data_IF_000520741065
#
_entry.id   IF_000520741065
#
_cell.length_a   1.000
_cell.length_b   1.000
_cell.length_c   1.000
_cell.angle_alpha   90.00
_cell.angle_beta   90.00
_cell.angle_gamma   90.00
#
_symmetry.space_group_name_H-M   'P 1'
#
loop_
_entity.id
_entity.type
_entity.pdbx_description
1 polymer ?
2 polymer ?
3 non-polymer ?
4 non-polymer ?
5 water ?
#
loop_
_entity_poly.entity_id
_entity_poly.type
_entity_poly.pdbx_seq_one_letter_code
_entity_poly.pdbx_strand_id
2 'polydeoxyribonucleotide' '(DC)(DT)(DC)(DG)(DA)(DC)(DC)(DG)(DG)(DT)(DC)(DG)(DA)(DG)' ?
#
# COMPACT_ATOMS: atom_id res chain seq x y z
N UNK A 1 46.34 -6.58 -6.50
CA UNK A 1 44.93 -6.58 -6.16
C UNK A 1 44.36 -5.19 -6.44
N UNK A 2 43.30 -5.10 -7.23
CA UNK A 2 42.64 -3.80 -7.43
C UNK A 2 41.65 -3.58 -6.27
N UNK A 3 41.01 -2.40 -6.20
CA UNK A 3 40.22 -2.08 -4.98
C UNK A 3 39.01 -2.99 -4.89
N UNK A 4 38.47 -3.39 -6.05
CA UNK A 4 37.26 -4.17 -6.05
C UNK A 4 37.54 -5.58 -5.50
N UNK A 5 38.61 -6.22 -5.99
CA UNK A 5 39.07 -7.50 -5.46
C UNK A 5 39.36 -7.42 -3.99
N UNK A 6 40.00 -6.34 -3.57
CA UNK A 6 40.33 -6.14 -2.18
C UNK A 6 39.04 -6.09 -1.34
N UNK A 7 38.04 -5.39 -1.83
CA UNK A 7 36.79 -5.24 -1.02
C UNK A 7 36.08 -6.56 -0.89
N UNK A 8 36.03 -7.29 -1.99
CA UNK A 8 35.33 -8.57 -2.01
C UNK A 8 35.97 -9.50 -0.96
N UNK A 9 37.29 -9.57 -1.01
CA UNK A 9 38.04 -10.52 -0.19
C UNK A 9 38.01 -10.08 1.27
N UNK A 10 38.15 -8.79 1.50
CA UNK A 10 38.21 -8.26 2.85
C UNK A 10 36.86 -8.33 3.58
N UNK A 11 35.77 -8.00 2.86
CA UNK A 11 34.42 -8.10 3.47
C UNK A 11 34.20 -9.58 3.93
N UNK A 12 34.53 -10.51 3.05
CA UNK A 12 34.32 -11.93 3.35
C UNK A 12 35.14 -12.34 4.54
N UNK A 13 36.40 -11.90 4.61
CA UNK A 13 37.27 -12.27 5.73
C UNK A 13 36.77 -11.73 7.06
N UNK A 14 36.44 -10.45 7.08
CA UNK A 14 36.03 -9.82 8.32
C UNK A 14 34.66 -10.38 8.73
N UNK A 15 33.78 -10.62 7.76
CA UNK A 15 32.47 -11.17 8.16
C UNK A 15 32.66 -12.54 8.85
N UNK A 16 33.42 -13.41 8.18
CA UNK A 16 33.57 -14.80 8.66
C UNK A 16 34.22 -14.81 10.02
N UNK A 17 35.28 -14.02 10.18
CA UNK A 17 36.01 -13.97 11.48
C UNK A 17 35.11 -13.46 12.58
N UNK A 18 34.34 -12.41 12.26
CA UNK A 18 33.55 -11.80 13.30
C UNK A 18 32.39 -12.73 13.61
N UNK A 19 31.82 -13.34 12.58
CA UNK A 19 30.65 -14.19 12.86
C UNK A 19 31.10 -15.40 13.70
N UNK A 20 32.20 -16.07 13.36
CA UNK A 20 32.61 -17.23 14.20
C UNK A 20 32.82 -16.77 15.63
N UNK A 21 33.37 -15.57 15.81
CA UNK A 21 33.70 -15.12 17.19
C UNK A 21 32.49 -14.65 18.00
N UNK A 22 31.60 -13.83 17.41
CA UNK A 22 30.50 -13.29 18.22
C UNK A 22 29.15 -13.93 17.92
N UNK A 23 29.02 -14.64 16.80
CA UNK A 23 27.80 -15.42 16.55
C UNK A 23 26.54 -14.62 16.29
N UNK A 24 26.70 -13.38 15.78
CA UNK A 24 25.56 -12.54 15.47
C UNK A 24 25.77 -12.01 14.01
N UNK A 25 24.98 -12.51 13.05
CA UNK A 25 25.18 -12.14 11.65
C UNK A 25 24.98 -10.66 11.38
N UNK A 26 23.94 -10.05 11.97
CA UNK A 26 23.70 -8.61 11.72
C UNK A 26 24.81 -7.73 12.27
N UNK A 27 25.33 -8.07 13.45
CA UNK A 27 26.48 -7.28 13.98
C UNK A 27 27.70 -7.51 13.08
N UNK A 28 27.92 -8.78 12.67
CA UNK A 28 29.10 -9.12 11.91
C UNK A 28 29.07 -8.49 10.53
N UNK A 29 27.92 -8.46 9.89
CA UNK A 29 27.94 -7.87 8.52
C UNK A 29 28.13 -6.37 8.61
N UNK A 30 27.66 -5.71 9.69
CA UNK A 30 27.89 -4.27 9.80
C UNK A 30 29.37 -3.97 10.07
N UNK A 31 29.96 -4.80 10.92
CA UNK A 31 31.42 -4.66 11.10
C UNK A 31 32.19 -4.86 9.82
N UNK A 32 31.82 -5.89 9.04
CA UNK A 32 32.50 -6.13 7.75
C UNK A 32 32.29 -4.95 6.78
N UNK A 33 31.08 -4.37 6.77
CA UNK A 33 30.87 -3.23 5.88
C UNK A 33 31.74 -2.03 6.29
N UNK A 34 31.66 -1.69 7.57
CA UNK A 34 32.37 -0.52 8.12
C UNK A 34 33.87 -0.69 7.95
N UNK A 35 34.36 -1.85 8.34
CA UNK A 35 35.82 -2.03 8.37
C UNK A 35 36.40 -2.25 6.99
N UNK A 36 35.60 -2.80 6.07
CA UNK A 36 36.10 -2.96 4.71
C UNK A 36 36.15 -1.56 4.07
N UNK A 37 35.11 -0.74 4.28
CA UNK A 37 35.10 0.64 3.73
C UNK A 37 36.36 1.39 4.24
N UNK A 38 36.60 1.32 5.53
CA UNK A 38 37.73 2.07 6.12
C UNK A 38 39.06 1.54 5.56
N UNK A 39 39.21 0.22 5.54
CA UNK A 39 40.46 -0.45 5.12
C UNK A 39 40.78 -0.16 3.67
N UNK A 40 39.75 -0.22 2.84
CA UNK A 40 39.91 0.01 1.40
C UNK A 40 40.19 1.44 1.11
N UNK A 41 39.53 2.37 1.85
CA UNK A 41 39.88 3.78 1.62
C UNK A 41 41.34 4.02 2.00
N UNK A 42 41.85 3.34 3.00
CA UNK A 42 43.30 3.41 3.24
C UNK A 42 44.16 2.72 2.20
N UNK A 43 43.83 1.51 1.80
CA UNK A 43 44.68 0.81 0.83
C UNK A 43 44.59 1.43 -0.55
N UNK A 44 43.49 2.13 -0.81
CA UNK A 44 43.25 2.73 -2.15
C UNK A 44 42.78 4.19 -2.06
N UNK A 45 43.71 5.08 -1.64
CA UNK A 45 43.41 6.49 -1.37
C UNK A 45 42.96 7.27 -2.58
N UNK A 46 43.31 6.82 -3.78
CA UNK A 46 42.94 7.59 -4.93
C UNK A 46 41.68 7.07 -5.61
N UNK A 47 41.01 6.10 -5.00
CA UNK A 47 39.74 5.62 -5.58
C UNK A 47 38.57 6.36 -4.91
N UNK A 48 37.54 6.73 -5.67
CA UNK A 48 36.43 7.53 -5.13
C UNK A 48 35.70 6.71 -4.05
N UNK A 49 35.41 7.30 -2.89
CA UNK A 49 34.83 6.53 -1.79
C UNK A 49 33.52 5.88 -2.23
N UNK A 50 32.77 6.55 -3.13
CA UNK A 50 31.52 5.97 -3.62
C UNK A 50 31.75 4.67 -4.39
N UNK A 51 32.89 4.57 -5.08
CA UNK A 51 33.17 3.33 -5.83
C UNK A 51 33.52 2.18 -4.89
N UNK A 52 34.31 2.51 -3.87
CA UNK A 52 34.56 1.53 -2.82
C UNK A 52 33.25 1.01 -2.17
N UNK A 53 32.37 1.93 -1.84
CA UNK A 53 31.08 1.55 -1.22
C UNK A 53 30.34 0.60 -2.16
N UNK A 54 30.38 0.88 -3.46
CA UNK A 54 29.74 -0.05 -4.43
C UNK A 54 30.37 -1.45 -4.47
N UNK A 55 31.67 -1.55 -4.24
CA UNK A 55 32.33 -2.86 -4.21
C UNK A 55 31.95 -3.61 -2.92
N UNK A 56 31.80 -2.87 -1.83
CA UNK A 56 31.34 -3.47 -0.56
C UNK A 56 29.90 -3.98 -0.71
N UNK A 57 29.10 -3.16 -1.34
CA UNK A 57 27.70 -3.61 -1.70
C UNK A 57 27.72 -4.92 -2.48
N UNK A 58 28.59 -5.00 -3.49
CA UNK A 58 28.73 -6.19 -4.31
C UNK A 58 29.05 -7.39 -3.42
N UNK A 59 29.95 -7.20 -2.45
CA UNK A 59 30.40 -8.31 -1.61
C UNK A 59 29.24 -8.74 -0.71
N UNK A 60 28.54 -7.76 -0.18
CA UNK A 60 27.46 -8.08 0.73
C UNK A 60 26.34 -8.77 -0.04
N UNK A 61 26.00 -8.21 -1.20
CA UNK A 61 24.98 -8.89 -2.03
C UNK A 61 25.35 -10.34 -2.43
N UNK A 62 26.63 -10.59 -2.76
CA UNK A 62 27.10 -11.94 -3.11
C UNK A 62 26.92 -12.88 -1.91
N UNK A 63 27.32 -12.44 -0.72
CA UNK A 63 27.21 -13.31 0.45
C UNK A 63 25.73 -13.67 0.74
N UNK A 64 24.88 -12.67 0.70
CA UNK A 64 23.49 -12.90 1.02
C UNK A 64 22.79 -13.76 -0.03
N UNK A 65 22.97 -13.42 -1.30
CA UNK A 65 22.16 -14.00 -2.40
C UNK A 65 22.79 -15.16 -3.12
N UNK A 66 24.12 -15.31 -3.01
CA UNK A 66 24.86 -16.27 -3.83
C UNK A 66 25.16 -15.82 -5.26
N UNK A 67 24.72 -14.62 -5.59
CA UNK A 67 24.91 -14.01 -6.91
C UNK A 67 26.01 -12.97 -6.96
N UNK A 68 27.00 -13.20 -7.82
CA UNK A 68 28.16 -12.32 -7.87
C UNK A 68 28.05 -11.38 -9.06
N UNK A 69 27.14 -11.71 -9.98
CA UNK A 69 26.99 -11.05 -11.29
C UNK A 69 26.24 -9.74 -11.13
N UNK A 70 26.92 -8.60 -11.32
CA UNK A 70 26.24 -7.34 -11.00
C UNK A 70 25.11 -7.05 -11.99
N UNK A 71 25.18 -7.66 -13.16
CA UNK A 71 24.15 -7.46 -14.17
C UNK A 71 22.84 -8.14 -13.79
N UNK A 72 22.93 -9.35 -13.21
CA UNK A 72 21.75 -10.06 -12.78
C UNK A 72 21.05 -9.20 -11.70
N UNK A 73 21.88 -8.74 -10.76
CA UNK A 73 21.34 -7.99 -9.64
C UNK A 73 20.65 -6.71 -10.13
N UNK A 74 21.32 -6.00 -11.03
CA UNK A 74 20.75 -4.76 -11.52
C UNK A 74 19.41 -5.05 -12.21
N UNK A 75 19.37 -6.11 -13.02
CA UNK A 75 18.16 -6.42 -13.81
C UNK A 75 17.00 -6.79 -12.89
N UNK A 76 17.30 -7.54 -11.82
CA UNK A 76 16.21 -7.92 -10.93
C UNK A 76 15.69 -6.69 -10.21
N UNK A 77 16.58 -5.83 -9.77
CA UNK A 77 16.13 -4.63 -9.03
C UNK A 77 15.33 -3.70 -9.93
N UNK A 78 15.81 -3.53 -11.14
CA UNK A 78 15.08 -2.72 -12.13
C UNK A 78 13.62 -3.27 -12.32
N UNK A 79 13.51 -4.57 -12.50
CA UNK A 79 12.20 -5.21 -12.68
C UNK A 79 11.32 -5.08 -11.45
N UNK A 80 11.90 -5.34 -10.28
CA UNK A 80 11.16 -5.21 -9.03
C UNK A 80 10.61 -3.78 -8.88
N UNK A 81 11.45 -2.80 -9.18
CA UNK A 81 10.97 -1.42 -8.99
C UNK A 81 9.95 -0.99 -10.03
N UNK A 82 10.03 -1.61 -11.18
CA UNK A 82 8.97 -1.47 -12.17
C UNK A 82 7.62 -2.02 -11.63
N UNK A 83 7.64 -3.27 -11.16
CA UNK A 83 6.45 -3.89 -10.55
C UNK A 83 5.93 -3.07 -9.40
N UNK A 84 6.82 -2.59 -8.54
CA UNK A 84 6.40 -1.86 -7.37
C UNK A 84 5.63 -0.59 -7.69
N UNK A 85 6.04 0.10 -8.73
CA UNK A 85 5.35 1.32 -9.05
C UNK A 85 4.12 1.11 -10.00
N UNK A 86 4.16 0.13 -10.91
CA UNK A 86 3.07 -0.03 -11.86
C UNK A 86 1.95 -1.01 -11.42
N UNK A 87 2.28 -2.02 -10.60
CA UNK A 87 1.29 -3.07 -10.34
C UNK A 87 0.08 -2.53 -9.55
N UNK A 88 0.33 -1.63 -8.59
CA UNK A 88 -0.72 -1.04 -7.76
C UNK A 88 -1.66 -0.23 -8.69
N UNK A 89 -1.07 0.49 -9.65
CA UNK A 89 -1.91 1.22 -10.62
C UNK A 89 -2.73 0.24 -11.44
N UNK A 90 -2.10 -0.83 -11.93
CA UNK A 90 -2.85 -1.82 -12.70
C UNK A 90 -4.02 -2.36 -11.88
N UNK A 91 -3.77 -2.64 -10.59
CA UNK A 91 -4.85 -3.24 -9.76
C UNK A 91 -6.02 -2.23 -9.56
N UNK A 92 -5.69 -0.96 -9.27
CA UNK A 92 -6.74 0.07 -9.20
C UNK A 92 -7.55 0.16 -10.47
N UNK A 93 -6.84 0.16 -11.61
CA UNK A 93 -7.52 0.22 -12.90
C UNK A 93 -8.42 -0.98 -13.10
N UNK A 94 -7.95 -2.13 -12.62
CA UNK A 94 -8.74 -3.35 -12.73
C UNK A 94 -10.06 -3.23 -11.92
N UNK A 95 -9.96 -2.76 -10.68
CA UNK A 95 -11.13 -2.55 -9.85
C UNK A 95 -12.10 -1.55 -10.51
N UNK A 96 -11.56 -0.47 -11.03
CA UNK A 96 -12.40 0.53 -11.70
C UNK A 96 -13.14 -0.13 -12.87
N UNK A 97 -12.42 -0.92 -13.68
CA UNK A 97 -13.04 -1.52 -14.89
C UNK A 97 -14.12 -2.55 -14.48
N UNK A 98 -13.79 -3.37 -13.50
CA UNK A 98 -14.70 -4.41 -13.02
C UNK A 98 -15.91 -3.76 -12.39
N UNK A 99 -15.68 -2.82 -11.49
CA UNK A 99 -16.75 -2.15 -10.78
C UNK A 99 -17.67 -1.36 -11.70
N UNK A 100 -17.09 -0.67 -12.68
CA UNK A 100 -17.92 0.22 -13.47
C UNK A 100 -18.88 -0.52 -14.39
N UNK A 101 -18.53 -1.72 -14.79
CA UNK A 101 -19.46 -2.47 -15.62
C UNK A 101 -20.71 -2.81 -14.82
N UNK A 102 -20.59 -3.00 -13.53
CA UNK A 102 -21.75 -3.29 -12.71
C UNK A 102 -22.46 -2.08 -12.15
N UNK A 103 -21.73 -1.01 -11.82
CA UNK A 103 -22.29 0.11 -11.10
C UNK A 103 -23.11 1.03 -12.02
N UNK A 104 -22.78 0.98 -13.30
CA UNK A 104 -23.34 1.85 -14.32
C UNK A 104 -24.87 1.79 -14.27
N UNK A 105 -25.44 0.61 -14.09
CA UNK A 105 -26.91 0.53 -14.15
C UNK A 105 -27.60 1.19 -12.95
N UNK A 106 -26.84 1.49 -11.90
CA UNK A 106 -27.39 2.19 -10.75
C UNK A 106 -26.93 3.65 -10.67
N UNK A 107 -26.38 4.18 -11.75
CA UNK A 107 -26.01 5.60 -11.76
C UNK A 107 -24.70 5.93 -11.03
N UNK A 108 -23.84 4.94 -10.86
CA UNK A 108 -22.61 5.13 -10.08
C UNK A 108 -21.38 4.84 -10.95
N UNK A 109 -20.24 5.45 -10.62
CA UNK A 109 -18.99 5.01 -11.22
C UNK A 109 -17.84 5.31 -10.31
N UNK A 110 -16.80 4.50 -10.49
CA UNK A 110 -15.54 4.60 -9.82
C UNK A 110 -14.62 5.45 -10.67
N UNK A 111 -13.91 6.33 -9.97
CA UNK A 111 -12.92 7.21 -10.57
C UNK A 111 -11.54 6.94 -9.99
N UNK A 112 -10.52 6.97 -10.84
CA UNK A 112 -9.13 7.04 -10.29
C UNK A 112 -8.91 8.38 -9.63
N UNK A 113 -7.97 8.45 -8.70
CA UNK A 113 -7.63 9.77 -8.14
C UNK A 113 -7.35 10.79 -9.25
N UNK A 114 -6.58 10.42 -10.29
CA UNK A 114 -6.32 11.44 -11.32
C UNK A 114 -7.62 11.82 -12.11
N UNK A 115 -8.57 10.90 -12.23
CA UNK A 115 -9.89 11.21 -12.84
C UNK A 115 -10.60 12.28 -12.01
N UNK A 116 -10.70 12.03 -10.71
CA UNK A 116 -11.35 13.00 -9.84
C UNK A 116 -10.61 14.33 -9.88
N UNK A 117 -9.28 14.31 -9.89
CA UNK A 117 -8.52 15.58 -9.97
C UNK A 117 -8.93 16.42 -11.21
N UNK A 118 -8.95 15.78 -12.37
CA UNK A 118 -9.37 16.44 -13.63
C UNK A 118 -10.85 16.92 -13.59
N UNK A 119 -11.73 16.12 -13.01
CA UNK A 119 -13.12 16.50 -12.98
C UNK A 119 -13.36 17.70 -12.06
N UNK A 120 -12.64 17.73 -10.93
CA UNK A 120 -12.73 18.88 -10.02
C UNK A 120 -12.20 20.14 -10.72
N UNK A 121 -11.03 20.01 -11.35
CA UNK A 121 -10.49 21.11 -12.15
C UNK A 121 -11.47 21.55 -13.26
N UNK A 122 -12.15 20.62 -13.92
CA UNK A 122 -13.16 21.02 -14.90
C UNK A 122 -14.55 21.31 -14.34
N UNK A 123 -14.65 21.51 -13.02
CA UNK A 123 -15.91 21.82 -12.36
C UNK A 123 -17.06 20.85 -12.72
N UNK A 124 -16.76 19.56 -12.76
CA UNK A 124 -17.74 18.55 -13.13
C UNK A 124 -18.30 17.83 -11.90
N UNK A 125 -17.83 18.19 -10.70
CA UNK A 125 -18.25 17.50 -9.45
C UNK A 125 -19.16 18.43 -8.69
N UNK A 126 -20.35 17.96 -8.35
CA UNK A 126 -21.38 18.80 -7.75
C UNK A 126 -21.33 18.94 -6.22
N UNK A 127 -20.40 18.28 -5.55
CA UNK A 127 -20.37 18.42 -4.07
C UNK A 127 -20.23 19.86 -3.62
N UNK A 128 -20.67 20.14 -2.40
CA UNK A 128 -20.53 21.43 -1.79
C UNK A 128 -19.10 21.83 -1.75
N UNK A 129 -18.82 23.15 -1.77
CA UNK A 129 -17.41 23.58 -1.79
C UNK A 129 -16.59 23.04 -0.62
N UNK A 130 -17.19 22.96 0.56
CA UNK A 130 -16.51 22.34 1.68
C UNK A 130 -15.96 20.89 1.36
N UNK A 131 -16.79 20.07 0.75
CA UNK A 131 -16.34 18.76 0.27
C UNK A 131 -15.25 18.85 -0.79
N UNK A 132 -15.45 19.74 -1.75
CA UNK A 132 -14.47 19.88 -2.85
C UNK A 132 -13.10 20.18 -2.26
N UNK A 133 -13.06 21.10 -1.31
CA UNK A 133 -11.80 21.47 -0.68
C UNK A 133 -11.15 20.31 0.07
N UNK A 134 -11.98 19.56 0.76
CA UNK A 134 -11.51 18.38 1.48
C UNK A 134 -10.98 17.31 0.52
N UNK A 135 -11.70 17.08 -0.57
CA UNK A 135 -11.24 16.13 -1.56
C UNK A 135 -9.94 16.58 -2.19
N UNK A 136 -9.81 17.88 -2.46
CA UNK A 136 -8.55 18.35 -3.05
C UNK A 136 -7.36 18.05 -2.11
N UNK A 137 -7.58 18.16 -0.79
CA UNK A 137 -6.54 17.82 0.21
C UNK A 137 -6.24 16.33 0.19
N UNK A 138 -7.27 15.49 0.01
CA UNK A 138 -7.00 14.03 0.00
C UNK A 138 -6.19 13.66 -1.27
N UNK A 139 -6.52 14.30 -2.38
CA UNK A 139 -5.83 14.08 -3.66
C UNK A 139 -4.38 14.53 -3.50
N UNK A 140 -4.21 15.70 -2.88
CA UNK A 140 -2.86 16.22 -2.67
C UNK A 140 -1.97 15.22 -1.92
N UNK A 141 -2.53 14.58 -0.90
CA UNK A 141 -1.72 13.72 -0.04
C UNK A 141 -1.82 12.24 -0.42
N UNK A 142 -2.43 11.98 -1.57
CA UNK A 142 -2.42 10.64 -2.18
C UNK A 142 -2.99 9.59 -1.25
N UNK A 143 -4.04 9.97 -0.56
CA UNK A 143 -4.58 9.17 0.50
C UNK A 143 -5.42 7.98 0.01
N UNK A 144 -6.28 8.24 -0.99
CA UNK A 144 -7.19 7.21 -1.53
C UNK A 144 -6.82 6.86 -2.95
N UNK A 145 -7.00 5.61 -3.34
CA UNK A 145 -6.64 5.09 -4.66
C UNK A 145 -7.77 5.36 -5.65
N UNK A 146 -8.99 5.24 -5.15
CA UNK A 146 -10.17 5.35 -5.99
C UNK A 146 -11.25 6.17 -5.28
N UNK A 147 -12.15 6.75 -6.04
CA UNK A 147 -13.32 7.44 -5.48
C UNK A 147 -14.57 6.91 -6.17
N UNK A 148 -15.73 7.06 -5.52
CA UNK A 148 -16.95 6.57 -6.19
C UNK A 148 -17.99 7.68 -6.18
N UNK A 149 -18.74 7.80 -7.28
CA UNK A 149 -19.72 8.85 -7.42
C UNK A 149 -21.09 8.32 -7.69
N UNK A 150 -22.10 9.18 -7.48
CA UNK A 150 -23.49 8.83 -7.81
C UNK A 150 -24.11 10.02 -8.51
N UNK A 151 -24.97 9.74 -9.51
CA UNK A 151 -25.65 10.77 -10.24
C UNK A 151 -27.02 11.02 -9.64
N UNK A 152 -27.30 12.27 -9.33
CA UNK A 152 -28.59 12.63 -8.74
C UNK A 152 -29.02 13.97 -9.32
N UNK A 153 -30.24 14.02 -9.85
CA UNK A 153 -30.75 15.23 -10.48
C UNK A 153 -29.74 15.77 -11.49
N UNK A 154 -29.22 14.87 -12.32
CA UNK A 154 -28.28 15.22 -13.38
C UNK A 154 -26.96 15.82 -12.91
N UNK A 155 -26.59 15.57 -11.66
CA UNK A 155 -25.34 16.11 -11.11
C UNK A 155 -24.58 14.94 -10.54
N UNK A 156 -23.25 15.00 -10.51
CA UNK A 156 -22.48 13.87 -10.07
C UNK A 156 -21.82 14.23 -8.76
N UNK A 157 -22.00 13.36 -7.76
CA UNK A 157 -21.51 13.59 -6.41
C UNK A 157 -20.51 12.55 -6.01
N UNK A 158 -19.33 12.95 -5.49
CA UNK A 158 -18.47 11.96 -4.83
C UNK A 158 -19.09 11.59 -3.47
N UNK A 159 -19.32 10.30 -3.21
CA UNK A 159 -19.87 9.93 -1.89
C UNK A 159 -18.94 8.94 -1.17
N UNK A 160 -17.93 8.38 -1.86
CA UNK A 160 -17.13 7.37 -1.17
C UNK A 160 -15.64 7.45 -1.55
N UNK A 161 -14.80 7.04 -0.60
CA UNK A 161 -13.34 7.03 -0.71
C UNK A 161 -12.90 5.57 -0.56
N UNK A 162 -12.02 5.11 -1.44
CA UNK A 162 -11.68 3.71 -1.51
C UNK A 162 -10.16 3.50 -1.51
N UNK A 163 -9.70 2.62 -0.63
CA UNK A 163 -8.29 2.18 -0.62
C UNK A 163 -8.21 0.86 -1.30
N UNK A 164 -7.27 0.67 -2.23
CA UNK A 164 -7.30 -0.61 -2.94
C UNK A 164 -5.92 -1.16 -3.00
N UNK A 165 -5.63 -2.15 -2.12
CA UNK A 165 -4.30 -2.66 -1.80
C UNK A 165 -4.04 -4.08 -2.26
N UNK A 166 -2.84 -4.36 -2.79
CA UNK A 166 -2.58 -5.66 -3.36
C UNK A 166 -1.94 -6.50 -2.28
N UNK A 167 -1.52 -5.85 -1.21
CA UNK A 167 -1.13 -6.54 -0.01
C UNK A 167 -1.89 -5.87 1.14
N UNK A 168 -2.68 -6.64 1.87
CA UNK A 168 -3.30 -6.15 3.09
C UNK A 168 -2.28 -6.27 4.21
N UNK A 169 -1.06 -6.61 3.84
CA UNK A 169 -0.08 -7.05 4.80
C UNK A 169 0.13 -6.02 5.89
N UNK A 170 0.48 -4.80 5.52
CA UNK A 170 1.08 -3.91 6.50
C UNK A 170 0.54 -2.52 6.42
N UNK A 171 0.24 -2.09 5.19
CA UNK A 171 -0.16 -0.71 4.88
C UNK A 171 -1.34 -0.27 5.78
N UNK A 172 -2.04 -1.26 6.32
CA UNK A 172 -3.29 -0.99 6.99
C UNK A 172 -3.09 -0.26 8.31
N UNK A 173 -1.96 -0.39 9.02
CA UNK A 173 -1.79 0.44 10.23
C UNK A 173 -1.77 1.91 9.84
N UNK A 174 -1.07 2.26 8.76
CA UNK A 174 -1.06 3.66 8.29
C UNK A 174 -2.30 4.12 7.45
N UNK A 175 -3.07 3.18 6.89
CA UNK A 175 -4.29 3.46 6.09
C UNK A 175 -5.55 3.68 6.95
N UNK A 176 -5.53 3.13 8.14
CA UNK A 176 -6.70 3.27 9.01
C UNK A 176 -7.00 4.73 9.40
N UNK A 177 -5.98 5.51 9.73
CA UNK A 177 -6.20 6.89 10.23
C UNK A 177 -6.90 7.76 9.11
N UNK A 178 -6.40 7.71 7.86
CA UNK A 178 -7.11 8.53 6.87
C UNK A 178 -8.48 7.99 6.55
N UNK A 179 -8.68 6.69 6.68
CA UNK A 179 -10.05 6.14 6.42
C UNK A 179 -10.98 6.70 7.52
N UNK A 180 -10.49 6.75 8.75
CA UNK A 180 -11.36 7.26 9.87
C UNK A 180 -11.65 8.75 9.70
N UNK A 181 -10.67 9.49 9.16
CA UNK A 181 -10.95 10.87 8.83
C UNK A 181 -12.03 11.03 7.73
N UNK A 182 -12.05 10.13 6.73
CA UNK A 182 -13.07 10.16 5.69
C UNK A 182 -14.44 9.88 6.31
N UNK A 183 -14.49 8.94 7.27
CA UNK A 183 -15.79 8.67 7.95
C UNK A 183 -16.20 9.88 8.76
N UNK A 184 -15.24 10.54 9.41
CA UNK A 184 -15.54 11.77 10.12
C UNK A 184 -16.07 12.90 9.22
N UNK A 185 -15.66 12.85 7.97
CA UNK A 185 -16.09 13.82 6.94
C UNK A 185 -17.36 13.41 6.24
N UNK A 186 -17.96 12.32 6.71
CA UNK A 186 -19.25 11.80 6.21
C UNK A 186 -19.11 11.38 4.76
N UNK A 187 -18.08 10.57 4.48
CA UNK A 187 -18.03 9.80 3.22
C UNK A 187 -18.03 8.31 3.56
N UNK A 188 -18.55 7.51 2.62
CA UNK A 188 -18.36 6.05 2.68
C UNK A 188 -16.89 5.77 2.58
N UNK A 189 -16.33 4.97 3.48
CA UNK A 189 -14.89 4.75 3.42
C UNK A 189 -14.63 3.25 3.42
N UNK A 190 -14.10 2.74 2.32
CA UNK A 190 -13.91 1.29 2.27
C UNK A 190 -12.57 0.88 1.73
N UNK A 191 -12.25 -0.41 1.88
CA UNK A 191 -10.97 -0.90 1.36
C UNK A 191 -11.25 -2.15 0.57
N UNK A 192 -10.45 -2.38 -0.49
CA UNK A 192 -10.57 -3.61 -1.32
C UNK A 192 -9.21 -4.20 -1.26
N UNK A 193 -9.05 -5.45 -0.82
CA UNK A 193 -7.70 -5.99 -0.85
C UNK A 193 -7.63 -7.39 -1.32
N UNK A 194 -6.49 -7.68 -1.92
CA UNK A 194 -6.24 -8.88 -2.62
C UNK A 194 -6.05 -10.10 -1.78
N UNK A 195 -5.42 -9.92 -0.64
CA UNK A 195 -4.96 -11.11 0.07
C UNK A 195 -5.36 -10.90 1.48
N UNK A 196 -6.09 -11.87 2.02
CA UNK A 196 -6.58 -11.74 3.38
C UNK A 196 -5.70 -12.37 4.47
N UNK A 197 -4.52 -12.88 4.10
CA UNK A 197 -3.64 -13.64 5.02
C UNK A 197 -3.35 -12.88 6.31
N UNK A 198 -3.34 -11.56 6.22
CA UNK A 198 -2.99 -10.76 7.39
C UNK A 198 -4.14 -10.84 8.39
N UNK A 199 -5.35 -11.16 7.93
CA UNK A 199 -6.52 -11.19 8.82
C UNK A 199 -6.55 -12.50 9.65
N UNK A 200 -5.61 -13.40 9.34
CA UNK A 200 -5.29 -14.49 10.25
C UNK A 200 -5.03 -13.92 11.64
N UNK A 201 -4.24 -12.86 11.73
CA UNK A 201 -4.01 -12.24 13.03
C UNK A 201 -5.28 -11.51 13.52
N UNK A 202 -5.75 -11.85 14.75
CA UNK A 202 -6.86 -11.13 15.42
C UNK A 202 -6.66 -9.61 15.42
N UNK A 203 -5.41 -9.18 15.47
CA UNK A 203 -5.12 -7.75 15.43
C UNK A 203 -5.75 -7.08 14.22
N UNK A 204 -5.60 -7.69 13.05
CA UNK A 204 -6.06 -7.04 11.87
C UNK A 204 -7.61 -7.07 11.72
N UNK A 205 -8.24 -8.16 12.16
CA UNK A 205 -9.69 -8.14 12.28
C UNK A 205 -10.17 -6.99 13.17
N UNK A 206 -9.45 -6.75 14.26
CA UNK A 206 -9.79 -5.70 15.22
C UNK A 206 -9.59 -4.31 14.60
N UNK A 207 -8.52 -4.16 13.82
CA UNK A 207 -8.27 -2.90 13.11
C UNK A 207 -9.40 -2.52 12.20
N UNK A 208 -10.07 -3.51 11.60
CA UNK A 208 -11.16 -3.21 10.67
C UNK A 208 -12.43 -3.01 11.49
N UNK A 209 -12.74 -3.96 12.35
CA UNK A 209 -14.06 -4.01 12.99
C UNK A 209 -14.16 -3.24 14.28
N UNK A 210 -13.01 -2.98 14.92
CA UNK A 210 -13.04 -2.26 16.18
C UNK A 210 -13.48 -3.17 17.31
N UNK A 211 -13.83 -2.57 18.45
CA UNK A 211 -14.32 -3.32 19.60
C UNK A 211 -13.28 -3.91 20.52
N UNK A 212 -12.05 -3.40 20.46
CA UNK A 212 -11.06 -3.83 21.44
C UNK A 212 -10.38 -2.61 22.07
N UNK A 213 -9.54 -2.87 23.08
CA UNK A 213 -8.84 -1.77 23.76
C UNK A 213 -7.90 -1.03 22.82
N UNK A 214 -7.18 -1.75 21.98
CA UNK A 214 -6.29 -1.12 21.01
C UNK A 214 -7.05 -0.41 19.89
N UNK A 215 -8.19 -0.97 19.54
CA UNK A 215 -8.95 -0.45 18.40
C UNK A 215 -10.37 -0.36 18.81
N UNK A 216 -10.77 0.77 19.40
CA UNK A 216 -12.12 0.88 19.95
C UNK A 216 -13.18 0.94 18.83
N UNK A 217 -12.91 1.73 17.80
CA UNK A 217 -13.87 1.88 16.69
C UNK A 217 -13.43 1.12 15.46
N UNK A 218 -14.38 0.86 14.56
CA UNK A 218 -14.05 0.30 13.26
C UNK A 218 -13.21 1.29 12.41
N UNK A 219 -12.32 0.76 11.55
CA UNK A 219 -11.40 1.63 10.83
C UNK A 219 -11.94 2.02 9.46
N UNK A 220 -12.95 1.26 9.02
CA UNK A 220 -13.62 1.39 7.71
C UNK A 220 -15.10 1.09 7.88
N UNK A 221 -15.92 1.52 6.91
CA UNK A 221 -17.30 1.06 6.84
C UNK A 221 -17.34 -0.39 6.42
N UNK A 222 -16.40 -0.74 5.56
CA UNK A 222 -16.42 -2.09 5.00
C UNK A 222 -15.04 -2.38 4.38
N UNK A 223 -14.65 -3.64 4.47
CA UNK A 223 -13.41 -4.13 3.90
C UNK A 223 -13.85 -5.28 2.97
N UNK A 224 -13.43 -5.25 1.70
CA UNK A 224 -13.87 -6.29 0.73
C UNK A 224 -12.67 -7.07 0.33
N UNK A 225 -12.65 -8.36 0.65
CA UNK A 225 -11.43 -9.15 0.47
C UNK A 225 -11.67 -10.22 -0.59
N UNK A 226 -10.70 -10.39 -1.52
CA UNK A 226 -10.79 -11.48 -2.50
C UNK A 226 -10.52 -12.85 -1.84
N UNK A 227 -11.54 -13.41 -1.21
CA UNK A 227 -11.38 -14.73 -0.64
C UNK A 227 -12.82 -15.31 -0.52
N UNK A 228 -12.95 -16.54 -0.03
CA UNK A 228 -14.27 -17.14 0.10
C UNK A 228 -14.70 -17.30 1.55
N UNK A 229 -13.95 -16.68 2.47
CA UNK A 229 -14.31 -16.78 3.87
C UNK A 229 -15.61 -16.00 4.10
N UNK A 230 -16.52 -16.52 4.91
CA UNK A 230 -17.75 -15.80 5.23
C UNK A 230 -17.51 -14.49 5.93
N UNK A 231 -18.46 -13.58 5.78
CA UNK A 231 -18.42 -12.27 6.40
C UNK A 231 -18.11 -12.30 7.90
N UNK A 232 -17.16 -11.43 8.31
CA UNK A 232 -16.90 -11.22 9.74
C UNK A 232 -17.20 -9.76 10.03
N UNK A 233 -18.42 -9.47 10.45
CA UNK A 233 -18.86 -8.10 10.73
C UNK A 233 -18.73 -7.20 9.48
N UNK A 234 -17.66 -6.40 9.39
CA UNK A 234 -17.50 -5.49 8.23
C UNK A 234 -16.46 -6.00 7.25
N UNK A 235 -16.01 -7.25 7.43
CA UNK A 235 -15.05 -7.84 6.50
C UNK A 235 -15.80 -8.79 5.58
N UNK A 236 -15.98 -8.36 4.34
CA UNK A 236 -16.85 -9.07 3.41
C UNK A 236 -16.10 -9.78 2.27
N UNK A 237 -16.59 -10.96 1.83
CA UNK A 237 -15.95 -11.66 0.72
C UNK A 237 -16.39 -11.10 -0.63
N UNK A 238 -15.42 -11.02 -1.56
CA UNK A 238 -15.75 -10.69 -2.95
C UNK A 238 -14.95 -11.57 -3.87
N UNK A 239 -15.39 -11.66 -5.12
CA UNK A 239 -14.58 -12.25 -6.17
C UNK A 239 -14.63 -11.25 -7.33
N UNK A 240 -14.31 -11.74 -8.51
CA UNK A 240 -14.17 -10.82 -9.67
C UNK A 240 -15.45 -9.97 -9.92
N UNK A 241 -16.60 -10.48 -9.51
CA UNK A 241 -17.83 -9.68 -9.69
C UNK A 241 -18.09 -8.57 -8.66
N UNK A 242 -17.30 -8.51 -7.58
CA UNK A 242 -17.41 -7.42 -6.61
C UNK A 242 -18.84 -7.25 -6.03
N UNK A 243 -19.55 -8.37 -5.85
CA UNK A 243 -20.98 -8.24 -5.60
C UNK A 243 -21.36 -7.46 -4.37
N UNK A 244 -20.79 -7.83 -3.21
CA UNK A 244 -21.18 -7.12 -2.01
C UNK A 244 -20.71 -5.66 -2.05
N UNK A 245 -19.57 -5.43 -2.68
CA UNK A 245 -19.14 -4.03 -2.83
C UNK A 245 -20.21 -3.22 -3.63
N UNK A 246 -20.63 -3.78 -4.75
CA UNK A 246 -21.64 -3.09 -5.58
C UNK A 246 -22.95 -2.93 -4.83
N UNK A 247 -23.43 -4.00 -4.17
CA UNK A 247 -24.71 -3.85 -3.47
C UNK A 247 -24.60 -2.85 -2.28
N UNK A 248 -23.47 -2.85 -1.57
CA UNK A 248 -23.32 -1.88 -0.46
C UNK A 248 -23.17 -0.47 -1.03
N UNK A 249 -22.51 -0.32 -2.17
CA UNK A 249 -22.39 1.03 -2.77
C UNK A 249 -23.79 1.61 -3.05
N UNK A 250 -24.71 0.76 -3.50
CA UNK A 250 -26.11 1.23 -3.74
C UNK A 250 -26.71 1.85 -2.48
N UNK A 251 -26.50 1.13 -1.38
CA UNK A 251 -27.07 1.55 -0.12
C UNK A 251 -26.35 2.78 0.43
N UNK A 252 -25.03 2.80 0.32
CA UNK A 252 -24.23 3.94 0.77
C UNK A 252 -24.64 5.21 0.00
N UNK A 253 -24.82 5.08 -1.30
CA UNK A 253 -25.13 6.30 -2.12
C UNK A 253 -26.48 6.88 -1.66
N UNK A 254 -27.44 6.01 -1.41
CA UNK A 254 -28.77 6.53 -1.07
C UNK A 254 -28.74 7.14 0.34
N UNK A 255 -27.93 6.60 1.26
CA UNK A 255 -27.86 7.18 2.60
C UNK A 255 -27.00 8.44 2.58
N UNK A 256 -25.97 8.51 1.71
CA UNK A 256 -25.18 9.73 1.63
C UNK A 256 -26.02 10.86 1.06
N UNK A 257 -26.84 10.55 0.06
CA UNK A 257 -27.68 11.56 -0.53
C UNK A 257 -28.77 12.02 0.45
N UNK A 258 -29.36 11.11 1.22
CA UNK A 258 -30.60 11.50 1.91
C UNK A 258 -30.52 11.59 3.42
N UNK A 259 -29.53 10.97 4.04
CA UNK A 259 -29.41 11.03 5.50
C UNK A 259 -27.91 11.09 5.84
N UNK A 260 -27.20 12.01 5.19
CA UNK A 260 -25.72 12.02 5.33
C UNK A 260 -25.23 12.23 6.80
N UNK A 261 -26.07 12.85 7.64
CA UNK A 261 -25.68 13.16 9.01
C UNK A 261 -25.43 11.87 9.82
N UNK A 262 -25.98 10.75 9.36
CA UNK A 262 -25.75 9.51 10.10
C UNK A 262 -24.70 8.66 9.39
N UNK A 263 -23.91 9.29 8.50
CA UNK A 263 -22.87 8.52 7.77
C UNK A 263 -21.50 8.74 8.40
N UNK A 264 -21.44 8.70 9.73
CA UNK A 264 -20.15 8.66 10.44
C UNK A 264 -19.70 7.18 10.51
N UNK A 265 -18.73 6.88 11.39
CA UNK A 265 -18.18 5.53 11.47
C UNK A 265 -19.23 4.46 11.81
N UNK A 266 -20.37 4.84 12.42
CA UNK A 266 -21.32 3.86 12.88
C UNK A 266 -22.09 3.23 11.73
N UNK A 267 -22.13 3.92 10.61
CA UNK A 267 -22.93 3.43 9.47
C UNK A 267 -22.45 2.03 9.08
N UNK A 268 -23.39 1.13 8.80
CA UNK A 268 -23.00 -0.17 8.30
C UNK A 268 -24.03 -0.65 7.28
N UNK A 269 -23.61 -1.33 6.22
CA UNK A 269 -24.52 -1.78 5.18
C UNK A 269 -25.46 -2.86 5.71
N UNK A 270 -26.68 -2.90 5.17
CA UNK A 270 -27.54 -4.06 5.36
C UNK A 270 -28.26 -4.12 6.69
N UNK A 271 -28.36 -2.98 7.37
CA UNK A 271 -28.93 -2.97 8.74
C UNK A 271 -30.38 -2.47 8.80
N UNK A 272 -30.93 -2.06 7.65
CA UNK A 272 -32.21 -1.35 7.67
C UNK A 272 -33.37 -2.33 7.90
X LIG C 1 -13.05 11.27 -16.76
X LIG C 1 -14.25 11.00 -16.54
X LIG C 1 -12.73 12.46 -17.02
X LIG C 1 -11.99 10.19 -16.71
X LIG C 1 -12.40 9.01 -17.58
X LIG C 1 -13.12 7.98 -16.74
X LIG C 1 -13.83 8.33 -15.76
X LIG C 1 -12.99 6.76 -17.02
X LIG D 1 -30.93 16.02 -2.44
X LIG D 1 -31.33 15.94 -1.26
X LIG D 1 -31.57 16.64 -3.33
X LIG D 1 -29.63 15.38 -2.84
X LIG D 1 -28.61 16.52 -2.85
X LIG D 1 -27.60 16.09 -1.82
X LIG D 1 -27.94 15.92 -0.61
X LIG D 1 -26.43 15.90 -2.21
X LIG E 1 -19.27 -2.25 15.18
X LIG F 1 -18.88 -15.65 -6.80
#
# INVERSE_FOLDING_TARGET
>A
MNFFEYCISTYAKIFEETMNAVGDERVSQKKAIRDTMISAMREFPNVEAAEIWKAVYSAHMDRKSGIADPDIIQKVISAENSWKKSSGHAFEEMIKLLGNSSLEEYGMRILLQKDLNMMIENQEIANEPRDINWLKEQISSNVFDLYITVRNNDKEYVFGCIQSKTSIRDRVTRDREPSMKAMEAFFWSVAICLDGDFLKMPKFIAMVNGGTSNYRLNGWHGMYVFWDKPTIDRIYPIDINLELFVQHAREAAEDWLHRRQWFNYEWKAGQK
>C hetero
1 SIN C1 O1 O2 C2 C3 C4 O3 O4
>D hetero
1 SIN C1 O1 O2 C2 C3 C4 O3 O4
>E hetero
1 CA CA
>F hetero
1 CA CA
#
